data_IF_742345659456
#
_entry.id   IF_742345659456
#
_cell.length_a   1.000
_cell.length_b   1.000
_cell.length_c   1.000
_cell.angle_alpha   90.00
_cell.angle_beta   90.00
_cell.angle_gamma   90.00
#
_symmetry.space_group_name_H-M   'P 1'
#
loop_
_entity.id
_entity.type
_entity.pdbx_description
1 polymer ?
#
# COMPACT_ATOMS: atom_id res chain seq x y z
N UNK A 1 1.06 13.72 11.00
CA UNK A 1 1.41 15.05 10.49
C UNK A 1 1.52 15.43 9.25
N UNK A 2 1.55 16.49 8.49
CA UNK A 2 0.40 16.42 7.45
C UNK A 2 1.82 16.75 6.64
N UNK A 3 2.87 16.45 6.32
CA UNK A 3 3.99 17.06 5.68
C UNK A 3 3.72 16.75 3.53
N UNK A 4 4.46 17.61 3.03
CA UNK A 4 4.29 17.44 1.81
C UNK A 4 5.89 17.76 1.08
N UNK A 5 6.37 16.26 0.68
CA UNK A 5 7.88 16.50 0.52
C UNK A 5 7.73 16.95 -1.31
N UNK A 6 8.22 17.63 -1.43
CA UNK A 6 8.31 17.91 -2.95
C UNK A 6 9.46 17.84 -3.43
N UNK A 7 9.78 17.18 -4.58
CA UNK A 7 11.08 17.86 -5.53
C UNK A 7 10.80 18.26 -6.32
N UNK A 8 11.88 19.87 -6.40
CA UNK A 8 11.78 20.63 -7.92
C UNK A 8 12.78 20.07 -8.92
N UNK A 9 12.24 20.02 -10.25
CA UNK A 9 13.38 19.70 -11.45
C UNK A 9 13.32 20.29 -12.36
N UNK A 10 13.98 19.78 -13.48
CA UNK A 10 13.87 20.82 -14.44
C UNK A 10 15.94 21.71 -14.94
N UNK A 11 15.41 22.06 -16.03
CA UNK A 11 16.92 22.76 -16.59
C UNK A 11 17.39 23.90 -15.77
N UNK A 12 18.66 23.72 -16.15
CA UNK A 12 19.25 24.99 -15.80
C UNK A 12 18.61 26.52 -16.76
N UNK A 13 18.34 27.55 -15.99
CA UNK A 13 17.11 28.56 -16.55
C UNK A 13 15.85 28.22 -16.50
N UNK A 14 14.79 27.35 -16.22
CA UNK A 14 13.70 26.14 -16.17
C UNK A 14 12.43 27.44 -15.13
N UNK A 15 13.50 28.72 -14.20
CA UNK A 15 12.58 29.42 -13.18
C UNK A 15 12.86 28.35 -12.01
N UNK A 16 12.94 27.58 -11.30
CA UNK A 16 13.09 26.51 -10.72
C UNK A 16 12.93 27.54 -9.25
N UNK A 17 14.34 28.32 -9.21
CA UNK A 17 14.99 29.38 -7.64
C UNK A 17 13.29 30.33 -7.42
N UNK A 18 13.39 30.99 -8.98
CA UNK A 18 12.16 31.94 -9.14
C UNK A 18 10.82 31.28 -8.22
N UNK A 19 10.40 30.09 -8.80
CA UNK A 19 9.30 29.52 -8.39
C UNK A 19 9.37 29.45 -6.81
N UNK A 20 10.34 28.38 -6.64
CA UNK A 20 10.82 28.39 -4.82
C UNK A 20 10.44 29.70 -4.11
N UNK A 21 10.96 30.50 -4.63
CA UNK A 21 11.03 32.02 -3.85
C UNK A 21 9.00 32.47 -4.01
N UNK A 22 8.05 32.45 -4.80
CA UNK A 22 7.48 32.64 -5.00
C UNK A 22 6.48 31.99 -4.12
N UNK A 23 6.36 30.91 -4.00
CA UNK A 23 6.08 29.91 -3.12
C UNK A 23 5.78 29.92 -1.87
N UNK A 24 7.40 30.37 -1.38
CA UNK A 24 7.81 30.98 -0.15
C UNK A 24 7.31 32.38 0.01
N UNK A 25 6.95 32.83 -0.49
CA UNK A 25 7.17 34.69 -0.62
C UNK A 25 7.81 35.06 0.01
N UNK A 26 9.47 34.07 -0.38
CA UNK A 26 10.28 35.06 0.72
C UNK A 26 11.68 34.73 -0.48
N UNK A 27 12.79 35.26 -0.46
CA UNK A 27 13.89 35.26 -1.61
C UNK A 27 15.09 34.46 -0.91
N UNK A 28 14.79 33.53 -0.49
CA UNK A 28 15.78 32.46 0.36
C UNK A 28 16.50 31.35 -1.12
N UNK A 29 15.68 31.20 -1.90
CA UNK A 29 16.89 30.40 -3.15
C UNK A 29 17.26 31.50 -3.90
N UNK A 30 18.63 31.35 -4.12
CA UNK A 30 19.17 32.11 -5.15
C UNK A 30 18.77 32.31 -6.72
N UNK A 31 18.82 33.04 -7.17
CA UNK A 31 18.36 32.95 -8.50
C UNK A 31 19.85 34.32 -9.29
N UNK A 32 19.58 33.81 -10.33
CA UNK A 32 20.17 34.65 -11.26
C UNK A 32 20.38 34.05 -13.02
N UNK A 33 20.84 35.08 -13.91
CA UNK A 33 20.77 34.22 -15.60
C UNK A 33 22.09 33.93 -15.73
N UNK A 34 21.72 32.44 -16.88
CA UNK A 34 22.91 33.01 -17.27
C UNK A 34 24.12 31.48 -16.61
N UNK A 35 24.31 31.06 -15.93
CA UNK A 35 25.18 30.45 -14.91
C UNK A 35 24.10 29.30 -14.16
N UNK A 36 24.63 28.21 -14.15
CA UNK A 36 24.00 27.19 -12.68
C UNK A 36 24.41 27.87 -11.49
N UNK A 37 22.97 28.37 -11.04
CA UNK A 37 22.90 29.35 -9.29
C UNK A 37 23.02 28.78 -8.65
N UNK A 38 22.56 27.65 -8.69
CA UNK A 38 22.36 26.38 -7.67
C UNK A 38 23.38 25.19 -7.65
N UNK A 39 24.28 25.41 -7.19
CA UNK A 39 25.43 24.55 -6.84
C UNK A 39 25.53 23.17 -6.23
N UNK A 40 24.08 22.91 -5.31
CA UNK A 40 24.24 22.32 -4.24
C UNK A 40 22.78 22.06 -4.10
N UNK A 41 21.78 20.84 -3.90
CA UNK A 41 20.80 20.72 -3.64
C UNK A 41 20.94 21.18 -2.19
N UNK A 42 19.18 21.84 -2.00
CA UNK A 42 19.08 22.65 -0.72
C UNK A 42 17.51 21.89 -0.74
N UNK A 43 16.93 22.18 1.11
CA UNK A 43 15.81 22.12 1.44
C UNK A 43 14.99 22.92 1.97
N UNK A 44 14.21 23.60 1.83
CA UNK A 44 13.29 24.58 2.10
C UNK A 44 12.04 24.34 2.59
N UNK A 45 11.81 24.67 4.05
CA UNK A 45 10.88 24.29 4.41
C UNK A 45 9.50 25.27 5.03
N UNK A 46 8.37 25.29 4.98
CA UNK A 46 7.81 26.53 5.20
C UNK A 46 5.77 25.50 5.48
N UNK A 47 5.77 26.17 6.55
CA UNK A 47 4.23 25.85 7.51
C UNK A 47 3.38 26.79 6.14
N UNK A 48 2.25 25.67 5.64
CA UNK A 48 1.47 26.37 4.62
C UNK A 48 -0.14 26.08 4.68
N UNK A 49 -0.74 27.37 4.81
CA UNK A 49 -2.31 26.65 4.60
C UNK A 49 -2.98 26.04 3.05
N UNK A 50 -3.39 25.57 2.78
CA UNK A 50 -3.09 24.74 1.43
C UNK A 50 -5.53 24.84 1.41
N UNK A 51 -5.71 25.16 0.03
CA UNK A 51 -7.10 25.42 0.08
C UNK A 51 -7.71 23.62 0.16
N UNK A 52 -8.31 23.36 0.80
CA UNK A 52 -8.99 22.01 0.99
C UNK A 52 -10.66 22.05 0.01
N UNK A 53 -10.59 21.30 -0.93
CA UNK A 53 -11.92 21.22 -1.51
C UNK A 53 -12.88 20.13 -0.93
N UNK A 54 -13.93 20.16 -0.38
CA UNK A 54 -14.90 19.49 0.48
C UNK A 54 -16.05 19.17 -0.42
N UNK A 55 -15.77 19.49 -1.54
CA UNK A 55 -16.81 18.58 -2.48
C UNK A 55 -16.53 17.28 -2.40
N UNK A 56 -15.54 16.56 -2.59
CA UNK A 56 -15.38 15.16 -2.42
C UNK A 56 -16.27 14.78 -0.67
N UNK A 57 -16.08 15.52 0.19
CA UNK A 57 -16.76 14.94 1.37
C UNK A 57 -18.34 15.21 1.93
N UNK A 58 -18.48 15.65 0.68
CA UNK A 58 -20.47 15.92 0.90
C UNK A 58 -20.94 17.14 1.83
N UNK A 59 -20.00 18.28 1.51
CA UNK A 59 -20.42 19.54 2.09
C UNK A 59 -19.57 20.23 1.24
N UNK A 60 -20.30 21.15 0.90
CA UNK A 60 -20.48 22.62 0.40
C UNK A 60 -19.27 23.78 0.93
N UNK A 61 -18.31 24.02 0.38
CA UNK A 61 -17.33 24.93 0.84
C UNK A 61 -15.63 24.43 1.03
N UNK A 62 -15.37 25.71 0.98
CA UNK A 62 -13.71 25.47 0.83
C UNK A 62 -13.32 24.98 2.00
N UNK A 63 -12.48 24.82 2.49
CA UNK A 63 -11.46 24.72 4.25
C UNK A 63 -10.19 24.84 3.46
N UNK A 64 -9.50 25.06 4.41
CA UNK A 64 -7.98 25.28 4.69
C UNK A 64 -7.18 24.07 5.54
N UNK A 65 -6.33 23.88 5.08
CA UNK A 65 -5.41 22.68 5.80
C UNK A 65 -3.92 23.42 6.19
N UNK A 66 -3.51 22.88 7.21
CA UNK A 66 -1.89 23.23 7.51
C UNK A 66 -1.25 22.45 7.09
N UNK A 67 -0.28 22.21 6.06
CA UNK A 67 0.63 21.57 6.18
C UNK A 67 1.84 22.20 5.77
N UNK A 68 3.01 21.06 5.93
CA UNK A 68 4.41 21.71 6.05
C UNK A 68 4.83 21.22 4.43
N UNK A 69 5.18 22.13 4.34
CA UNK A 69 5.68 22.08 3.00
C UNK A 69 7.40 21.88 2.38
N UNK A 70 7.99 20.72 2.49
CA UNK A 70 9.41 20.94 2.31
C UNK A 70 9.96 20.83 0.72
N UNK A 71 10.24 21.44 -0.03
CA UNK A 71 10.81 22.05 -1.24
C UNK A 71 12.30 21.66 -1.29
N UNK A 72 12.76 20.74 -1.76
CA UNK A 72 13.69 20.18 -2.27
C UNK A 72 14.10 20.45 -3.88
N UNK A 73 15.31 21.57 -3.49
CA UNK A 73 15.22 22.06 -4.95
C UNK A 73 17.23 21.60 -5.33
N UNK A 74 16.91 20.98 -6.40
CA UNK A 74 17.88 20.23 -6.94
C UNK A 74 18.54 21.31 -8.36
N UNK A 75 19.80 20.95 -8.15
CA UNK A 75 21.10 21.17 -9.56
C UNK A 75 20.32 21.39 -10.50
N UNK A 76 20.43 22.18 -11.30
CA UNK A 76 19.76 21.92 -12.36
C UNK A 76 20.18 21.20 -13.54
N UNK A 77 19.40 19.86 -14.33
CA UNK A 77 19.68 18.98 -15.36
C UNK A 77 20.40 19.42 -16.36
N UNK A 78 21.85 19.57 -16.61
CA UNK A 78 22.24 19.58 -17.47
C UNK A 78 22.38 18.50 -18.53
N UNK A 79 22.74 18.91 -20.17
CA UNK A 79 22.17 18.32 -21.49
C UNK A 79 23.64 17.21 -21.06
N UNK A 80 24.35 16.92 -20.03
CA UNK A 80 25.45 15.96 -20.08
C UNK A 80 24.71 15.07 -19.53
N UNK A 81 24.71 13.63 -20.66
CA UNK A 81 24.24 12.20 -19.96
C UNK A 81 24.71 11.68 -18.76
N UNK A 82 25.86 12.06 -18.44
CA UNK A 82 26.87 11.96 -16.96
C UNK A 82 26.24 12.03 -16.00
N UNK A 83 25.81 13.78 -15.84
CA UNK A 83 25.25 14.24 -14.95
C UNK A 83 23.80 13.65 -14.76
N UNK A 84 23.05 13.43 -15.95
CA UNK A 84 21.63 13.14 -15.80
C UNK A 84 21.11 11.14 -15.23
N UNK A 85 22.64 10.99 -15.41
CA UNK A 85 22.48 9.43 -14.65
C UNK A 85 23.11 9.60 -12.92
N UNK A 86 23.66 10.98 -12.85
CA UNK A 86 24.42 10.92 -11.46
C UNK A 86 22.82 11.34 -10.50
N UNK A 87 22.25 12.15 -11.29
CA UNK A 87 21.11 12.77 -10.65
C UNK A 87 19.52 11.74 -10.54
N UNK A 88 19.84 10.83 -12.11
CA UNK A 88 18.70 9.55 -11.26
C UNK A 88 18.96 8.84 -10.17
N UNK A 89 20.62 8.59 -10.03
CA UNK A 89 20.70 7.44 -8.89
C UNK A 89 20.78 8.84 -7.41
N UNK A 90 20.68 9.80 -7.77
CA UNK A 90 20.84 11.03 -6.45
C UNK A 90 19.13 10.56 -5.97
N UNK A 91 18.51 10.73 -7.04
CA UNK A 91 16.88 10.85 -6.90
C UNK A 91 16.61 9.33 -6.02
N UNK A 92 16.55 8.10 -7.25
CA UNK A 92 16.80 7.23 -7.13
C UNK A 92 16.37 7.01 -5.64
N UNK A 93 17.87 7.07 -4.93
CA UNK A 93 18.77 7.04 -3.39
C UNK A 93 18.20 7.82 -2.77
N UNK A 94 17.79 8.93 -2.70
CA UNK A 94 16.31 9.77 -1.85
C UNK A 94 15.09 9.09 -1.80
N UNK A 95 14.21 8.60 -2.99
CA UNK A 95 13.06 7.64 -2.78
C UNK A 95 13.52 6.45 -2.27
N UNK A 96 14.20 5.98 -2.60
CA UNK A 96 14.56 4.09 -1.73
C UNK A 96 14.59 4.62 -0.12
N UNK A 97 15.30 5.83 0.10
CA UNK A 97 15.60 5.88 1.35
C UNK A 97 14.48 6.99 2.19
N UNK A 98 13.59 7.22 1.80
CA UNK A 98 12.50 7.94 2.06
C UNK A 98 11.16 6.62 2.07
N UNK A 99 10.86 5.69 1.28
CA UNK A 99 10.62 4.54 1.38
C UNK A 99 11.20 3.01 2.42
N UNK A 100 12.20 3.85 2.77
CA UNK A 100 12.32 2.45 3.77
C UNK A 100 12.46 3.46 5.35
N UNK A 101 12.67 4.09 5.32
CA UNK A 101 12.07 4.96 6.75
C UNK A 101 10.38 4.75 6.87
N UNK A 102 10.09 4.39 7.95
CA UNK A 102 8.56 4.16 8.18
C UNK A 102 8.04 5.64 8.56
N UNK A 103 8.46 6.57 7.92
CA UNK A 103 8.03 7.75 9.19
C UNK A 103 8.10 9.16 7.68
N UNK A 104 7.23 9.73 7.81
CA UNK A 104 6.79 10.97 7.65
C UNK A 104 7.55 12.00 6.23
N UNK A 105 8.51 10.80 5.73
CA UNK A 105 9.57 11.38 4.74
C UNK A 105 9.22 10.92 3.60
N UNK A 106 8.63 10.14 2.77
CA UNK A 106 8.32 9.87 1.53
C UNK A 106 8.18 11.07 0.94
N UNK A 107 8.87 11.21 -0.47
CA UNK A 107 8.71 11.58 -1.58
C UNK A 107 7.60 11.52 -2.02
N UNK A 108 6.46 12.97 -1.63
CA UNK A 108 5.44 13.31 -2.20
C UNK A 108 4.58 13.46 -3.44
N UNK A 109 5.60 14.47 -4.22
CA UNK A 109 5.66 15.14 -5.45
C UNK A 109 6.57 15.41 -5.91
N UNK A 110 6.97 15.19 -7.63
CA UNK A 110 7.98 15.96 -8.40
C UNK A 110 6.77 17.58 -9.01
N UNK A 111 7.82 18.06 -9.22
CA UNK A 111 7.48 20.14 -10.03
C UNK A 111 8.66 19.49 -10.85
N UNK A 112 8.46 19.38 -12.60
CA UNK A 112 9.06 19.51 -13.67
C UNK A 112 9.26 20.35 -14.11
N UNK A 113 9.64 21.96 -13.71
CA UNK A 113 9.45 23.14 -14.23
C UNK A 113 10.63 22.66 -16.21
N UNK A 114 9.48 23.19 -16.96
CA UNK A 114 9.79 23.47 -18.03
C UNK A 114 9.19 25.22 -18.28
N UNK A 115 10.58 25.88 -19.00
CA UNK A 115 10.51 27.16 -19.25
C UNK A 115 9.23 27.21 -20.74
N UNK A 116 8.36 28.06 -20.30
CA UNK A 116 7.06 27.60 -21.69
C UNK A 116 7.27 28.48 -22.78
N UNK A 117 8.54 29.66 -22.73
CA UNK A 117 8.74 29.98 -23.78
C UNK A 117 10.30 29.41 -25.03
N UNK A 118 10.52 28.22 -24.08
CA UNK A 118 11.33 27.19 -25.01
C UNK A 118 10.75 26.35 -26.18
N UNK A 119 11.74 26.32 -26.98
CA UNK A 119 11.22 25.89 -28.35
C UNK A 119 10.81 24.36 -28.84
N UNK A 120 11.56 23.60 -27.48
CA UNK A 120 11.61 22.52 -27.79
C UNK A 120 11.80 21.53 -26.19
N UNK A 121 10.73 20.59 -26.32
CA UNK A 121 11.17 19.44 -25.45
C UNK A 121 11.86 18.45 -25.64
N UNK A 122 12.79 18.45 -24.92
CA UNK A 122 14.20 17.31 -25.65
C UNK A 122 14.14 15.95 -25.00
N UNK A 123 14.34 15.09 -25.85
CA UNK A 123 14.44 12.98 -25.63
C UNK A 123 14.35 12.87 -23.91
N UNK A 124 15.71 13.77 -23.85
CA UNK A 124 15.82 13.05 -22.43
C UNK A 124 15.27 14.15 -21.25
N UNK A 125 14.53 14.90 -21.52
CA UNK A 125 13.41 15.43 -20.56
C UNK A 125 12.25 14.01 -20.66
N UNK A 126 11.97 13.96 -22.12
CA UNK A 126 10.67 12.97 -22.04
C UNK A 126 11.34 11.88 -21.18
N UNK A 127 12.11 10.91 -21.55
CA UNK A 127 12.90 9.88 -20.86
C UNK A 127 13.06 10.15 -19.37
N UNK A 128 13.40 10.73 -18.94
CA UNK A 128 13.26 11.50 -17.50
C UNK A 128 12.06 11.48 -17.01
N UNK A 129 10.84 11.95 -17.27
CA UNK A 129 9.30 11.94 -16.85
C UNK A 129 8.96 10.98 -16.73
N UNK A 130 9.33 9.67 -18.02
CA UNK A 130 8.74 8.48 -18.11
C UNK A 130 9.59 7.80 -17.25
N UNK A 131 10.49 7.64 -16.95
CA UNK A 131 11.26 6.71 -16.10
C UNK A 131 10.64 7.24 -14.69
N UNK A 132 10.76 8.67 -14.61
CA UNK A 132 10.05 9.01 -12.82
C UNK A 132 8.50 8.34 -12.55
N UNK A 133 7.90 9.21 -13.83
CA UNK A 133 6.40 8.80 -13.54
C UNK A 133 5.90 7.49 -13.98
N UNK A 134 6.13 6.48 -14.34
CA UNK A 134 5.66 5.47 -15.05
C UNK A 134 6.66 4.40 -14.19
N UNK A 135 7.84 4.42 -14.35
CA UNK A 135 8.77 3.18 -14.30
C UNK A 135 8.71 3.14 -12.26
N UNK A 136 8.87 4.33 -11.76
CA UNK A 136 9.17 4.36 -10.11
C UNK A 136 7.32 4.54 -9.69
N UNK A 137 6.55 4.81 -10.58
CA UNK A 137 5.17 5.74 -10.04
C UNK A 137 5.06 6.98 -8.69
N UNK A 138 6.30 7.84 -9.28
CA UNK A 138 6.23 8.65 -8.35
C UNK A 138 5.09 9.97 -8.74
N UNK A 139 4.28 10.57 -8.10
CA UNK A 139 3.28 11.35 -8.14
C UNK A 139 4.04 12.65 -8.92
N UNK A 140 3.51 13.29 -10.08
CA UNK A 140 4.19 14.16 -11.14
C UNK A 140 3.67 15.08 -11.30
N UNK A 141 4.07 16.25 -11.38
CA UNK A 141 3.28 17.18 -12.10
C UNK A 141 4.18 18.10 -13.14
N UNK A 142 3.77 18.36 -14.07
CA UNK A 142 5.02 19.23 -15.03
C UNK A 142 4.36 21.13 -14.76
N UNK A 143 5.22 22.16 -14.40
CA UNK A 143 5.51 23.17 -14.08
C UNK A 143 5.68 23.63 -15.78
N UNK A 144 5.29 24.75 -16.30
CA UNK A 144 5.45 25.61 -17.25
C UNK A 144 5.33 27.07 -16.42
N UNK A 145 6.91 27.30 -16.20
CA UNK A 145 7.06 28.81 -15.69
C UNK A 145 7.66 29.31 -17.08
N UNK A 146 7.46 31.12 -16.52
CA UNK A 146 7.02 31.99 -17.52
C UNK A 146 6.08 31.64 -18.54
N UNK A 147 4.77 31.63 -18.01
CA UNK A 147 3.83 31.95 -18.71
C UNK A 147 3.41 33.43 -18.77
N UNK A 148 3.79 34.04 -19.87
CA UNK A 148 3.35 35.64 -20.25
C UNK A 148 1.96 35.41 -21.13
N UNK A 149 1.56 34.36 -21.36
CA UNK A 149 -0.37 34.78 -21.81
C UNK A 149 -1.47 33.74 -21.38
N UNK A 150 -2.09 33.75 -21.55
CA UNK A 150 -3.35 32.75 -21.38
C UNK A 150 -3.49 31.77 -22.47
N UNK A 151 -2.75 32.06 -23.15
CA UNK A 151 -3.42 30.67 -24.39
C UNK A 151 -2.04 29.82 -24.43
N UNK A 152 -2.79 28.95 -24.76
CA UNK A 152 -1.95 27.48 -25.05
C UNK A 152 -0.75 27.17 -25.96
N UNK A 153 0.23 27.41 -25.47
CA UNK A 153 1.66 27.40 -26.75
C UNK A 153 1.80 25.96 -27.13
N UNK A 154 2.56 26.02 -28.53
CA UNK A 154 2.79 24.79 -29.07
C UNK A 154 3.92 23.93 -27.89
N UNK A 155 4.33 24.36 -27.23
CA UNK A 155 5.41 23.21 -26.00
C UNK A 155 4.28 22.65 -25.17
N UNK A 156 3.34 23.67 -24.87
CA UNK A 156 2.39 22.47 -24.44
C UNK A 156 1.34 21.51 -24.67
N UNK A 157 1.06 21.85 -25.99
CA UNK A 157 0.04 20.99 -27.11
C UNK A 157 1.26 20.07 -26.99
N UNK A 158 2.20 19.84 -27.01
CA UNK A 158 3.39 18.60 -27.44
C UNK A 158 3.52 17.66 -26.08
N UNK A 159 3.61 18.74 -25.13
CA UNK A 159 4.02 17.81 -23.62
C UNK A 159 2.69 17.24 -23.03
N UNK A 160 1.19 17.35 -23.58
CA UNK A 160 -0.10 17.22 -23.61
C UNK A 160 -0.49 15.79 -24.10
N UNK A 161 0.69 15.64 -25.44
CA UNK A 161 0.35 14.97 -26.40
C UNK A 161 1.35 13.12 -25.82
N UNK A 162 2.90 13.85 -25.16
CA UNK A 162 3.19 13.44 -24.94
C UNK A 162 3.04 12.43 -23.03
N UNK A 163 2.33 13.15 -22.40
CA UNK A 163 1.94 12.56 -21.16
C UNK A 163 0.79 13.38 -21.07
N UNK A 164 -0.35 12.64 -21.38
CA UNK A 164 -1.69 13.22 -21.67
C UNK A 164 -2.46 12.98 -19.68
N UNK A 165 -1.69 12.30 -18.86
CA UNK A 165 -2.34 11.92 -17.54
C UNK A 165 -1.25 12.78 -16.77
N UNK A 166 -0.53 13.20 -16.94
CA UNK A 166 0.40 13.94 -16.27
C UNK A 166 -0.07 15.70 -15.87
N UNK A 167 -0.67 16.12 -14.88
CA UNK A 167 -1.29 17.35 -14.77
C UNK A 167 -0.40 18.70 -14.80
N UNK A 168 -1.00 19.57 -15.30
CA UNK A 168 0.05 20.68 -16.45
C UNK A 168 0.00 22.53 -15.01
N UNK A 169 0.75 22.53 -14.75
CA UNK A 169 0.42 23.73 -13.64
C UNK A 169 0.82 25.09 -14.87
N UNK A 170 0.46 25.73 -15.28
CA UNK A 170 1.16 27.31 -16.01
C UNK A 170 1.52 28.28 -14.65
N UNK A 171 2.64 28.71 -14.84
CA UNK A 171 3.13 29.75 -13.85
C UNK A 171 4.04 31.36 -14.32
N UNK A 172 3.30 31.78 -13.48
CA UNK A 172 4.23 33.37 -14.02
C UNK A 172 5.12 33.49 -12.45
N UNK A 173 6.03 33.12 -11.68
CA UNK A 173 6.44 33.32 -10.55
C UNK A 173 7.10 34.85 -10.08
N UNK A 174 6.94 35.65 -11.20
CA UNK A 174 7.15 36.61 -10.60
C UNK A 174 6.58 37.75 -11.53
N UNK A 175 6.58 39.08 -11.28
CA UNK A 175 5.98 40.12 -12.67
C UNK A 175 6.27 40.59 -13.81
N UNK A 176 6.14 40.15 -14.64
CA UNK A 176 6.88 40.64 -15.79
C UNK A 176 6.60 42.35 -16.24
N UNK A 177 7.37 43.11 -16.73
CA UNK A 177 7.78 44.24 -16.62
C UNK A 177 7.94 44.28 -18.70
N UNK A 178 6.39 45.13 -19.42
CA UNK A 178 6.81 45.57 -20.77
C UNK A 178 6.81 47.00 -21.00
N UNK A 179 6.99 47.74 -21.94
CA UNK A 179 7.32 49.02 -22.51
C UNK A 179 5.70 49.83 -21.93
N UNK A 180 4.74 48.32 -22.13
CA UNK A 180 3.15 48.90 -22.64
C UNK A 180 2.21 48.82 -20.77
N UNK A 181 2.94 48.33 -19.88
CA UNK A 181 1.99 47.78 -18.88
C UNK A 181 3.28 46.21 -18.00
N UNK A 182 2.19 45.99 -17.10
CA UNK A 182 2.85 44.88 -16.18
C UNK A 182 2.35 43.72 -16.23
N UNK A 183 2.81 42.15 -16.67
CA UNK A 183 2.11 40.72 -16.63
C UNK A 183 2.38 40.89 -14.88
N UNK A 184 1.02 40.65 -14.25
CA UNK A 184 1.14 39.79 -12.61
C UNK A 184 1.70 38.86 -12.42
N UNK A 185 2.29 38.15 -11.61
CA UNK A 185 2.01 37.38 -11.12
C UNK A 185 1.55 36.41 -10.93
N UNK A 186 1.28 35.04 -11.47
CA UNK A 186 -0.16 34.24 -11.63
C UNK A 186 0.45 32.68 -11.52
N UNK A 187 -0.42 31.72 -11.23
CA UNK A 187 -0.55 30.50 -11.97
C UNK A 187 -0.05 29.53 -10.03
N UNK A 188 0.26 30.79 -8.62
CA UNK A 188 1.41 29.63 -7.84
C UNK A 188 0.02 29.38 -7.09
N UNK A 189 -0.90 29.69 -6.81
CA UNK A 189 -2.43 28.87 -6.22
C UNK A 189 -3.21 27.92 -6.88
N UNK A 190 -2.94 27.61 -8.25
CA UNK A 190 -3.77 26.46 -8.87
C UNK A 190 -2.32 25.54 -8.69
N UNK A 191 -1.03 26.09 -8.57
CA UNK A 191 -0.10 24.76 -8.58
C UNK A 191 -0.18 24.21 -7.33
N UNK A 192 -0.48 25.12 -6.13
CA UNK A 192 -0.43 24.19 -5.07
C UNK A 192 -1.69 23.58 -4.98
N UNK A 193 -3.05 24.38 -5.56
CA UNK A 193 -4.20 22.49 -5.44
C UNK A 193 -3.87 21.82 -6.33
N UNK A 194 -2.99 21.66 -7.32
CA UNK A 194 -2.96 20.92 -8.03
C UNK A 194 -2.04 19.47 -7.32
N UNK A 195 -1.22 20.43 -6.39
CA UNK A 195 0.09 19.43 -5.96
C UNK A 195 -0.55 19.00 -4.73
N UNK A 196 -1.55 19.35 -3.69
CA UNK A 196 -2.60 18.70 -2.77
C UNK A 196 -3.34 17.49 -3.76
N UNK A 197 -3.99 17.76 -4.72
CA UNK A 197 -4.97 16.81 -5.38
C UNK A 197 -3.97 15.99 -5.80
N UNK A 198 -3.13 15.46 -5.88
CA UNK A 198 -2.00 14.47 -6.87
C UNK A 198 -1.33 14.17 -5.69
N UNK A 199 -0.99 14.48 -4.77
CA UNK A 199 -0.61 14.26 -3.32
C UNK A 199 -1.37 13.28 -2.75
N UNK A 200 -2.61 13.56 -2.60
CA UNK A 200 -3.78 12.69 -1.87
C UNK A 200 -4.31 12.06 -2.82
N UNK A 201 -4.51 12.09 -4.04
CA UNK A 201 -4.25 10.49 -4.91
C UNK A 201 -3.10 9.65 -5.13
N UNK A 202 -2.24 9.70 -4.90
CA UNK A 202 -1.05 9.11 -4.92
C UNK A 202 -1.18 8.15 -3.25
N UNK A 203 -1.58 8.92 -2.16
CA UNK A 203 -1.70 8.36 -0.76
C UNK A 203 -2.74 7.37 -0.92
N UNK A 204 -3.34 7.77 -2.00
CA UNK A 204 -4.99 6.32 -1.67
C UNK A 204 -4.59 5.35 -2.28
N UNK A 205 -3.92 5.70 -3.37
CA UNK A 205 -3.22 4.73 -4.16
C UNK A 205 -2.05 3.81 -3.49
N UNK A 206 -1.17 3.93 -2.72
CA UNK A 206 -0.47 3.78 -1.85
C UNK A 206 -1.22 2.82 -0.49
N UNK A 207 -2.24 3.29 -0.13
CA UNK A 207 -2.95 2.89 1.12
C UNK A 207 -3.83 1.34 0.08
N UNK A 208 -4.35 1.77 -1.13
CA UNK A 208 -4.87 0.68 -1.85
C UNK A 208 -4.31 -0.76 -1.83
N UNK A 209 -2.94 -0.14 -2.51
CA UNK A 209 -1.64 -1.40 -2.76
C UNK A 209 -0.77 -1.91 -1.63
N UNK A 210 -1.20 -1.20 -0.30
CA UNK A 210 -0.63 -2.11 0.89
C UNK A 210 -1.98 -2.81 1.39
N UNK A 211 -3.18 -1.91 1.28
CA UNK A 211 -4.74 -3.00 1.79
C UNK A 211 -4.05 -4.21 0.77
N UNK A 212 -3.85 -4.37 -0.42
CA UNK A 212 -4.24 -5.24 -1.58
C UNK A 212 -3.10 -6.61 -1.16
N UNK A 213 -1.85 -6.16 -0.55
CA UNK A 213 -0.30 -6.93 -0.42
C UNK A 213 -1.11 -7.38 0.82
N UNK A 214 -1.89 -6.87 2.01
CA UNK A 214 -2.24 -7.30 3.16
C UNK A 214 -3.29 -8.30 3.13
N UNK A 215 -4.61 -7.99 2.27
CA UNK A 215 -5.36 -9.17 1.74
C UNK A 215 -4.74 -10.77 1.53
N UNK A 216 -3.57 -10.17 0.28
CA UNK A 216 -2.80 -11.59 -0.23
C UNK A 216 -2.03 -12.02 0.40
N UNK A 217 -1.21 -12.11 1.33
CA UNK A 217 -0.45 -12.25 2.49
C UNK A 217 -1.48 -12.98 3.82
N UNK A 218 -2.30 -12.55 3.55
CA UNK A 218 -3.35 -13.14 4.76
C UNK A 218 -3.94 -14.58 4.06
N UNK A 219 -4.38 -14.26 2.64
CA UNK A 219 -5.16 -15.66 1.82
C UNK A 219 -4.03 -16.63 1.66
N UNK A 220 -2.80 -15.97 1.52
CA UNK A 220 -1.56 -16.95 1.45
C UNK A 220 -1.46 -17.64 2.74
N UNK A 221 -1.28 -17.11 3.78
CA UNK A 221 -1.69 -17.85 5.45
C UNK A 221 -2.63 -18.62 5.54
N UNK A 222 -3.82 -18.23 5.48
CA UNK A 222 -4.92 -19.72 5.70
C UNK A 222 -4.56 -20.43 4.44
N UNK A 223 -4.39 -20.69 3.28
CA UNK A 223 -4.18 -21.48 2.26
C UNK A 223 -2.98 -22.60 3.07
N UNK A 224 -1.78 -21.80 3.63
CA UNK A 224 -0.86 -22.73 4.21
C UNK A 224 -1.47 -23.38 5.42
N UNK A 225 -1.97 -22.85 6.34
CA UNK A 225 -2.99 -23.33 7.69
C UNK A 225 -4.01 -24.54 7.09
N UNK A 226 -4.46 -24.43 5.96
CA UNK A 226 -5.92 -25.45 5.29
C UNK A 226 -4.71 -26.96 4.80
N UNK A 227 -3.47 -26.36 4.28
CA UNK A 227 -2.84 -27.49 3.84
C UNK A 227 -1.98 -28.21 5.32
N UNK A 228 -1.29 -27.45 5.92
CA UNK A 228 -0.69 -27.95 7.20
C UNK A 228 -1.92 -28.59 8.29
N UNK A 229 -3.03 -28.03 8.17
CA UNK A 229 -4.09 -29.11 8.83
C UNK A 229 -4.53 -30.36 8.05
N UNK A 230 -4.70 -30.48 6.93
CA UNK A 230 -5.03 -31.84 6.18
C UNK A 230 -3.63 -32.77 6.37
N UNK A 231 -2.45 -32.33 6.37
CA UNK A 231 -1.99 -33.15 7.06
C UNK A 231 -1.53 -33.62 8.34
N UNK A 232 -1.97 -32.75 8.72
CA UNK A 232 -2.44 -33.12 10.52
C UNK A 232 -3.62 -34.08 10.86
N UNK A 233 -4.40 -34.14 9.79
CA UNK A 233 -5.55 -34.74 9.62
C UNK A 233 -5.10 -36.38 9.41
N UNK A 234 -4.50 -36.01 8.43
CA UNK A 234 -4.43 -37.78 7.36
C UNK A 234 -3.17 -38.70 8.28
N UNK A 235 -2.39 -37.83 9.10
CA UNK A 235 -1.14 -37.91 10.26
C UNK A 235 -2.12 -38.76 11.30
N UNK A 236 -2.81 -38.41 11.62
CA UNK A 236 -3.92 -38.75 13.07
C UNK A 236 -4.87 -39.92 12.00
N UNK A 237 -5.53 -39.83 11.35
CA UNK A 237 -5.98 -41.21 10.39
C UNK A 237 -5.04 -42.38 10.39
N UNK A 238 -4.03 -42.31 9.57
CA UNK A 238 -3.08 -42.89 9.60
C UNK A 238 -2.99 -43.77 11.39
N UNK A 239 -3.09 -42.90 12.14
CA UNK A 239 -1.84 -43.32 13.45
C UNK A 239 -3.49 -44.40 13.90
N UNK A 240 -5.03 -43.79 13.38
CA UNK A 240 -5.74 -44.43 14.01
C UNK A 240 -5.92 -45.86 12.97
N UNK A 241 -5.52 -45.80 11.84
CA UNK A 241 -5.35 -47.08 11.47
C UNK A 241 -4.88 -48.19 10.97
N UNK A 242 -4.34 -47.84 12.28
CA UNK A 242 -2.97 -48.60 12.56
C UNK A 242 -3.26 -49.29 14.36
N UNK A 243 -4.05 -49.28 14.49
CA UNK A 243 -4.49 -49.10 15.86
C UNK A 243 -5.82 -50.27 16.03
N UNK A 244 -6.37 -49.87 14.59
CA UNK A 244 -7.48 -51.05 14.94
C UNK A 244 -7.90 -52.07 14.80
N UNK A 245 -6.93 -52.66 14.96
CA UNK A 245 -6.65 -54.21 15.12
C UNK A 245 -6.77 -54.48 16.45
N UNK A 246 -6.25 -53.84 17.26
CA UNK A 246 -6.64 -54.43 18.60
C UNK A 246 -7.95 -54.59 19.37
N UNK A 247 -7.99 -56.00 19.52
CA UNK A 247 -9.82 -56.00 20.30
C UNK A 247 -9.90 -55.67 21.52
N UNK A 248 -11.45 -54.84 21.51
CA UNK A 248 -11.98 -54.30 22.98
C UNK A 248 -11.22 -52.72 23.88
N UNK A 249 -10.68 -52.43 23.07
CA UNK A 249 -9.85 -50.77 23.61
C UNK A 249 -9.87 -49.86 22.51
N UNK A 250 -10.49 -50.29 21.53
CA UNK A 250 -9.80 -49.17 20.46
C UNK A 250 -10.47 -47.98 20.63
N UNK A 251 -11.92 -47.82 20.96
CA UNK A 251 -12.70 -46.50 21.02
C UNK A 251 -12.60 -45.27 21.63
N UNK A 252 -12.11 -45.73 23.03
CA UNK A 252 -11.26 -45.09 23.74
C UNK A 252 -9.63 -44.24 23.28
N UNK A 253 -9.12 -44.72 22.43
CA UNK A 253 -7.54 -44.74 21.92
C UNK A 253 -8.37 -43.87 21.05
N UNK A 254 -9.06 -44.24 19.95
CA UNK A 254 -9.22 -43.31 18.68
C UNK A 254 -10.20 -42.14 19.72
N UNK A 255 -10.92 -42.00 20.10
CA UNK A 255 -11.55 -40.57 20.88
C UNK A 255 -10.41 -39.44 21.08
N UNK A 256 -8.88 -40.50 22.30
CA UNK A 256 -7.98 -39.75 22.91
C UNK A 256 -6.72 -39.33 21.12
N UNK A 257 -6.93 -40.01 20.12
CA UNK A 257 -6.28 -39.41 19.17
C UNK A 257 -7.35 -38.34 18.21
N UNK A 258 -8.76 -38.56 18.44
CA UNK A 258 -9.04 -37.01 17.81
C UNK A 258 -9.02 -35.80 18.69
N UNK A 259 -9.21 -35.83 19.82
CA UNK A 259 -8.81 -34.79 20.78
C UNK A 259 -7.54 -33.65 20.70
N UNK A 260 -6.37 -35.03 20.75
CA UNK A 260 -5.24 -34.76 20.15
C UNK A 260 -5.31 -34.34 19.06
N UNK A 261 -5.43 -34.31 17.92
CA UNK A 261 -5.99 -34.14 16.67
C UNK A 261 -6.11 -32.84 16.10
N UNK A 262 -7.79 -32.07 17.07
CA UNK A 262 -7.96 -31.31 17.30
C UNK A 262 -7.56 -29.98 17.75
N UNK A 263 -6.59 -30.33 19.32
CA UNK A 263 -5.47 -29.28 19.98
C UNK A 263 -4.20 -29.30 18.75
N UNK A 264 -4.08 -30.32 18.10
CA UNK A 264 -2.96 -29.85 16.66
C UNK A 264 -3.41 -28.73 15.76
N UNK A 265 -4.36 -29.21 15.31
CA UNK A 265 -4.99 -28.37 14.60
C UNK A 265 -5.33 -26.75 15.28
N UNK A 266 -5.45 -26.52 15.94
CA UNK A 266 -5.99 -25.47 16.93
C UNK A 266 -4.52 -24.49 16.99
N UNK A 267 -3.12 -25.24 17.50
CA UNK A 267 -1.93 -25.11 17.32
C UNK A 267 -1.81 -24.77 16.05
N UNK A 268 -2.04 -25.43 14.92
CA UNK A 268 -1.85 -24.77 13.34
C UNK A 268 -2.21 -23.27 13.54
N UNK A 269 -3.29 -23.32 13.85
CA UNK A 269 -4.12 -21.70 13.48
C UNK A 269 -3.52 -20.57 14.99
N UNK A 270 -2.95 -21.31 15.85
CA UNK A 270 -2.20 -20.24 16.71
C UNK A 270 -3.10 -20.02 17.78
N UNK A 271 -4.33 -20.75 18.09
CA UNK A 271 -5.54 -20.97 19.28
C UNK A 271 -4.60 -21.52 20.23
N UNK A 272 -4.81 -21.25 21.42
CA UNK A 272 -3.81 -21.84 22.54
C UNK A 272 -5.44 -22.43 23.05
N UNK A 273 -5.20 -24.17 22.73
CA UNK A 273 -6.33 -25.10 23.61
C UNK A 273 -5.62 -25.92 25.08
N UNK A 274 -6.46 -25.89 25.70
CA UNK A 274 -6.16 -27.03 26.87
C UNK A 274 -6.81 -28.22 26.69
N UNK A 275 -6.84 -29.13 27.19
CA UNK A 275 -6.65 -30.16 27.01
C UNK A 275 -8.34 -30.20 26.87
N UNK A 276 -9.43 -30.13 27.91
CA UNK A 276 -10.54 -29.54 28.25
C UNK A 276 -11.24 -29.13 27.10
N UNK A 277 -10.99 -27.45 26.47
CA UNK A 277 -11.31 -27.12 25.46
C UNK A 277 -11.63 -27.93 24.21
N UNK A 278 -10.09 -28.72 23.94
CA UNK A 278 -10.27 -29.59 22.57
C UNK A 278 -11.33 -30.72 22.40
N UNK A 279 -11.26 -31.77 23.88
CA UNK A 279 -12.75 -32.16 24.60
C UNK A 279 -14.10 -31.92 24.11
N UNK A 280 -14.20 -30.91 24.80
CA UNK A 280 -15.13 -30.27 24.09
C UNK A 280 -15.81 -29.76 22.62
N UNK A 281 -14.55 -29.15 21.98
CA UNK A 281 -14.46 -29.01 20.31
C UNK A 281 -15.01 -30.72 19.80
N UNK A 282 -14.50 -31.58 20.16
CA UNK A 282 -14.73 -32.60 20.15
C UNK A 282 -15.57 -33.60 20.23
N UNK A 283 -16.31 -33.43 21.06
CA UNK A 283 -17.88 -33.68 21.71
C UNK A 283 -18.85 -32.52 20.34
N UNK A 284 -18.40 -32.02 20.16
CA UNK A 284 -19.41 -30.97 18.80
C UNK A 284 -18.94 -31.22 17.62
N UNK A 285 -17.56 -31.43 17.33
CA UNK A 285 -17.42 -32.16 15.95
C UNK A 285 -17.90 -33.43 16.09
N UNK A 286 -17.97 -34.24 17.03
CA UNK A 286 -18.35 -35.86 16.66
C UNK A 286 -20.22 -35.51 16.19
N UNK A 287 -20.72 -34.54 16.83
CA UNK A 287 -22.21 -34.30 16.59
C UNK A 287 -22.49 -33.97 15.11
N UNK A 288 -21.48 -33.83 14.95
CA UNK A 288 -21.76 -33.31 12.99
C UNK A 288 -21.44 -34.28 12.14
N UNK A 289 -20.42 -35.18 12.45
CA UNK A 289 -20.44 -36.87 12.11
C UNK A 289 -21.28 -37.86 12.69
N UNK A 290 -22.07 -38.31 11.87
CA UNK A 290 -23.23 -39.15 12.03
C UNK A 290 -22.45 -40.41 12.82
N UNK A 291 -22.71 -40.44 14.25
CA UNK A 291 -21.94 -41.34 14.89
C UNK A 291 -22.46 -42.95 14.83
N UNK A 292 -23.73 -42.98 14.26
CA UNK A 292 -24.39 -44.11 14.45
C UNK A 292 -24.06 -45.45 13.89
N UNK A 293 -22.81 -45.64 13.34
CA UNK A 293 -22.52 -47.47 13.05
C UNK A 293 -21.10 -47.46 13.90
N UNK A 294 -20.90 -46.56 14.46
CA UNK A 294 -19.68 -47.06 15.05
C UNK A 294 -19.70 -47.49 16.78
N UNK A 295 -20.70 -47.08 17.48
CA UNK A 295 -21.38 -48.08 18.73
C UNK A 295 -21.90 -48.98 18.92
N UNK A 296 -21.89 -50.05 17.85
CA UNK A 296 -22.62 -51.18 17.76
C UNK A 296 -21.49 -52.44 17.08
N UNK A 297 -20.18 -51.69 17.03
CA UNK A 297 -19.31 -52.64 16.09
C UNK A 297 -18.62 -53.07 17.13
N UNK A 298 -18.15 -54.82 17.70
CA UNK A 298 -17.17 -55.07 18.28
C UNK A 298 -15.59 -54.81 18.26
N UNK A 299 -15.80 -54.58 16.73
CA UNK A 299 -14.21 -54.75 16.49
C UNK A 299 -14.36 -53.90 15.06
N UNK A 300 -13.45 -52.38 15.77
CA UNK A 300 -12.90 -51.69 14.42
C UNK A 300 -12.34 -51.87 13.59
N UNK A 301 -12.31 -52.18 12.49
CA UNK A 301 -11.58 -52.68 11.68
C UNK A 301 -10.40 -51.55 11.25
N UNK A 302 -9.39 -51.67 11.01
CA UNK A 302 -8.22 -50.23 10.79
C UNK A 302 -8.71 -49.09 9.93
N UNK A 303 -9.73 -50.11 8.62
CA UNK A 303 -10.44 -48.99 7.48
C UNK A 303 -11.19 -48.09 8.14
N UNK A 304 -12.43 -48.83 8.88
CA UNK A 304 -12.79 -48.02 9.86
C UNK A 304 -12.37 -46.91 10.90
N UNK A 305 -11.48 -47.45 11.37
CA UNK A 305 -10.88 -46.12 12.16
C UNK A 305 -10.52 -45.25 11.46
N UNK A 306 -9.81 -45.35 10.56
CA UNK A 306 -8.96 -44.42 9.77
C UNK A 306 -10.00 -43.19 9.55
N UNK A 307 -11.23 -44.25 8.11
CA UNK A 307 -12.26 -42.84 8.31
C UNK A 307 -13.18 -42.48 9.09
N UNK A 308 -13.05 -43.01 10.09
CA UNK A 308 -13.37 -42.16 11.16
C UNK A 308 -13.00 -40.73 12.00
N UNK A 309 -11.46 -40.81 11.76
CA UNK A 309 -10.49 -39.55 12.49
C UNK A 309 -10.54 -39.01 10.91
N UNK A 310 -10.56 -39.49 10.42
CA UNK A 310 -10.45 -38.42 9.20
C UNK A 310 -11.67 -37.82 8.57
N UNK A 311 -12.96 -38.00 8.78
CA UNK A 311 -14.34 -37.35 8.80
C UNK A 311 -14.16 -36.37 9.80
N UNK A 312 -13.70 -36.81 10.99
CA UNK A 312 -13.61 -36.04 12.11
C UNK A 312 -13.14 -34.97 11.91
N UNK A 313 -11.72 -34.96 11.76
CA UNK A 313 -10.45 -34.25 11.54
C UNK A 313 -10.80 -32.88 10.32
N UNK A 314 -11.39 -33.55 9.05
CA UNK A 314 -11.96 -32.77 7.71
C UNK A 314 -12.82 -31.70 8.08
N UNK A 315 -14.14 -32.22 9.00
CA UNK A 315 -15.27 -31.65 9.28
C UNK A 315 -14.77 -30.49 10.39
N UNK A 316 -14.00 -30.97 11.34
CA UNK A 316 -13.38 -29.89 11.99
C UNK A 316 -12.40 -29.01 11.59
N UNK A 317 -11.43 -29.23 10.54
CA UNK A 317 -10.58 -28.57 9.87
C UNK A 317 -11.69 -27.30 8.77
N UNK A 318 -12.37 -27.93 8.26
CA UNK A 318 -13.38 -27.25 7.24
C UNK A 318 -14.07 -26.04 8.34
N UNK A 319 -14.76 -26.31 8.94
CA UNK A 319 -15.49 -25.60 10.57
C UNK A 319 -14.64 -24.21 10.86
N UNK A 320 -13.17 -24.59 11.53
CA UNK A 320 -11.76 -23.77 11.58
C UNK A 320 -11.46 -22.80 10.54
N UNK A 321 -11.66 -23.27 9.19
CA UNK A 321 -11.13 -22.49 7.95
C UNK A 321 -12.14 -21.53 7.73
N UNK A 322 -13.16 -21.48 8.01
CA UNK A 322 -14.33 -20.68 7.62
C UNK A 322 -14.30 -19.99 9.07
N UNK A 323 -14.34 -20.02 10.17
CA UNK A 323 -14.19 -19.22 11.17
C UNK A 323 -12.87 -18.36 10.66
N UNK A 324 -11.72 -18.84 11.16
CA UNK A 324 -10.89 -17.92 10.31
C UNK A 324 -10.97 -17.12 9.28
N UNK A 325 -11.09 -17.09 8.07
CA UNK A 325 -11.50 -16.43 7.41
C UNK A 325 -12.49 -15.22 6.79
N UNK A 326 -13.19 -15.40 8.38
CA UNK A 326 -14.33 -14.33 8.50
C UNK A 326 -13.85 -13.58 10.05
N UNK A 327 -12.91 -14.02 10.48
CA UNK A 327 -12.17 -13.46 11.97
C UNK A 327 -11.14 -12.36 11.42
N UNK A 328 -10.94 -11.64 12.35
CA UNK A 328 -9.72 -10.29 12.33
C UNK A 328 -8.47 -10.94 12.63
N UNK A 329 -7.47 -10.70 12.73
CA UNK A 329 -6.24 -10.92 13.38
C UNK A 329 -6.21 -10.58 14.33
N UNK A 330 -7.18 -9.49 15.51
CA UNK A 330 -7.17 -9.61 16.81
C UNK A 330 -8.18 -10.37 17.18
N UNK A 331 -9.30 -10.85 16.49
CA UNK A 331 -10.46 -11.91 17.20
C UNK A 331 -9.67 -13.35 17.16
N UNK A 332 -8.29 -14.11 16.12
CA UNK A 332 -7.83 -14.86 16.17
C UNK A 332 -6.90 -15.35 17.67
N UNK A 333 -6.82 -13.85 18.34
CA UNK A 333 -5.81 -13.98 19.80
C UNK A 333 -6.77 -13.90 20.96
N UNK A 334 -8.15 -13.99 20.73
CA UNK A 334 -9.13 -14.37 21.17
C UNK A 334 -10.04 -15.80 21.73
N UNK A 335 -9.19 -16.75 22.24
CA UNK A 335 -9.52 -17.93 21.96
C UNK A 335 -10.67 -18.48 22.74
N UNK A 336 -11.31 -17.60 23.27
CA UNK A 336 -12.63 -17.88 23.75
C UNK A 336 -13.28 -17.51 22.67
N UNK A 337 -13.39 -16.44 22.18
CA UNK A 337 -14.55 -15.83 21.09
C UNK A 337 -14.52 -17.33 19.89
N UNK A 338 -13.02 -17.41 19.70
CA UNK A 338 -12.63 -18.51 18.57
C UNK A 338 -13.89 -19.64 18.94
N UNK A 339 -13.31 -20.03 19.85
CA UNK A 339 -14.31 -21.17 20.51
C UNK A 339 -15.85 -21.00 19.86
N UNK A 340 -16.14 -20.40 20.60
CA UNK A 340 -18.10 -20.29 20.38
C UNK A 340 -17.67 -19.76 19.04
N UNK A 341 -17.45 -19.25 18.17
CA UNK A 341 -17.36 -19.35 16.74
C UNK A 341 -17.11 -20.94 16.02
N UNK A 342 -16.33 -21.63 16.64
CA UNK A 342 -16.02 -22.96 15.75
C UNK A 342 -17.26 -23.45 16.19
N UNK A 343 -17.67 -23.61 17.77
CA UNK A 343 -18.75 -24.73 18.07
C UNK A 343 -20.03 -24.13 17.35
N UNK A 344 -20.07 -22.77 17.34
CA UNK A 344 -21.29 -22.34 16.75
C UNK A 344 -21.08 -22.81 15.06
N UNK A 345 -20.38 -22.95 14.33
CA UNK A 345 -20.10 -23.24 12.82
C UNK A 345 -19.68 -24.78 12.90
N UNK A 346 -19.96 -25.62 13.86
CA UNK A 346 -19.81 -27.30 13.40
C UNK A 346 -21.44 -27.63 14.05
N UNK A 347 -21.62 -26.83 14.68
CA UNK A 347 -23.75 -27.04 14.63
C UNK A 347 -24.07 -27.21 13.58
N UNK A 348 -23.77 -26.33 12.88
CA UNK A 348 -24.74 -25.91 11.26
C UNK A 348 -24.68 -26.66 10.58
N UNK A 349 -23.54 -28.00 10.95
CA UNK A 349 -23.63 -29.07 9.64
C UNK A 349 -23.82 -30.36 10.27
N UNK A 350 -25.23 -30.13 11.33
CA UNK A 350 -25.94 -31.23 11.28
C UNK A 350 -27.25 -31.05 11.28
#
# INVERSE_FOLDING_TARGET
>A
MNNINLVVMGKTGAGKSTLINAVLEEDLAPTGSGQAVTKKNQLYTKKMLFPLDRSALGSSGYGLVGKTLNLYDTVGLEIDSSVTQTTLRGIKGFIEKAQKQEHDNDLSLVWFCVNSGTSRFEKYEIDLIRSLSIDYEIPFLIVLTQCYTDTQGALEKQIRADFPEIPIARVLAKEYRLRGGVIPAAGITELLQKSVLEYDKAKVHILESKLEKLSSDRKRRIEKMKADGKKCVDSYADKAGKIGFVPGGCIPVVHGLCISMIASLNKIVGINSSKGFSSDLFANALAGVIATPFMVVPFLSSAVAYGYVAAVGESYLDSLMIVISRSTDAELKNNELMAERIKAELKKRK
#
